data_IF_660838083792
#
_entry.id   IF_660838083792
#
_cell.length_a   1.000
_cell.length_b   1.000
_cell.length_c   1.000
_cell.angle_alpha   90.00
_cell.angle_beta   90.00
_cell.angle_gamma   90.00
#
_symmetry.space_group_name_H-M   'P 1'
#
loop_
_entity.id
_entity.type
_entity.pdbx_description
1 polymer ?
#
# COMPACT_ATOMS: atom_id res chain seq x y z
N UNK A 1 -4.40 8.52 6.61
CA UNK A 1 -5.45 8.14 5.69
C UNK A 1 -6.65 8.52 6.06
N UNK A 2 -7.12 8.58 7.65
CA UNK A 2 -8.43 9.28 8.13
C UNK A 2 -8.87 10.44 7.52
N UNK A 3 -7.55 11.57 7.39
CA UNK A 3 -7.67 12.98 7.05
C UNK A 3 -8.19 12.99 5.32
N UNK A 4 -7.15 11.86 4.52
CA UNK A 4 -8.04 11.95 3.33
C UNK A 4 -9.40 11.21 2.74
N UNK A 5 -9.79 10.25 3.72
CA UNK A 5 -11.01 10.19 4.05
C UNK A 5 -12.22 10.91 4.03
N UNK A 6 -11.60 12.00 5.34
CA UNK A 6 -12.98 12.94 5.81
C UNK A 6 -12.90 13.72 4.63
N UNK A 7 -11.56 14.24 3.68
CA UNK A 7 -12.03 15.41 2.61
C UNK A 7 -12.45 14.57 1.18
N UNK A 8 -12.13 12.81 1.13
CA UNK A 8 -12.84 12.35 -0.55
C UNK A 8 -14.43 12.52 0.05
N UNK A 9 -14.95 12.01 1.51
CA UNK A 9 -16.58 12.24 2.11
C UNK A 9 -17.09 13.91 1.83
N UNK A 10 -16.35 14.84 1.97
CA UNK A 10 -17.06 16.15 1.96
C UNK A 10 -16.53 16.54 0.32
N UNK A 11 -15.56 16.31 -0.13
CA UNK A 11 -15.93 16.56 -1.53
C UNK A 11 -16.81 15.30 -2.93
N UNK A 12 -16.95 14.73 -2.17
CA UNK A 12 -18.33 13.91 -2.53
C UNK A 12 -19.99 14.27 -2.11
N UNK A 13 -19.82 15.24 -1.19
CA UNK A 13 -21.11 15.68 -0.77
C UNK A 13 -21.97 14.73 0.31
N UNK A 14 -21.10 13.65 0.91
CA UNK A 14 -21.88 13.12 1.89
C UNK A 14 -22.45 13.55 3.16
N UNK A 15 -23.27 13.04 3.95
CA UNK A 15 -23.62 13.03 5.13
C UNK A 15 -23.19 12.67 6.23
N UNK A 16 -22.20 13.19 6.84
CA UNK A 16 -21.81 12.33 7.98
C UNK A 16 -21.08 12.67 9.18
N UNK A 17 -20.75 12.32 10.31
CA UNK A 17 -20.56 12.53 11.33
C UNK A 17 -18.81 12.27 11.50
N UNK A 18 -18.12 13.06 11.78
CA UNK A 18 -16.71 12.36 11.94
C UNK A 18 -16.08 11.75 12.73
N UNK A 19 -15.93 10.15 12.96
CA UNK A 19 -15.67 9.24 13.89
C UNK A 19 -14.67 9.25 14.94
N UNK A 20 -14.75 9.33 16.08
CA UNK A 20 -13.67 9.75 16.55
C UNK A 20 -12.31 8.55 16.44
N UNK A 21 -10.80 9.37 17.00
CA UNK A 21 -9.73 8.68 16.49
C UNK A 21 -10.15 7.30 17.17
N UNK A 22 -10.36 6.59 17.83
CA UNK A 22 -10.67 5.07 18.34
C UNK A 22 -11.64 4.35 17.45
N UNK A 23 -12.72 5.03 17.40
CA UNK A 23 -14.00 4.18 16.78
C UNK A 23 -13.63 3.77 15.26
N UNK A 24 -13.06 3.10 15.36
CA UNK A 24 -12.71 1.97 14.38
C UNK A 24 -13.32 1.07 13.45
N UNK A 25 -14.92 1.21 13.81
CA UNK A 25 -16.08 0.58 13.59
C UNK A 25 -16.44 1.86 12.50
N UNK A 26 -17.21 2.87 13.11
CA UNK A 26 -16.93 3.96 12.44
C UNK A 26 -16.51 4.43 11.19
N UNK A 27 -15.00 4.34 11.43
CA UNK A 27 -13.65 4.43 9.91
C UNK A 27 -14.38 3.54 9.20
N UNK A 28 -14.34 2.23 8.91
CA UNK A 28 -14.80 1.69 8.32
C UNK A 28 -16.24 1.61 7.65
N UNK A 29 -17.32 1.97 8.18
CA UNK A 29 -18.68 2.69 7.78
C UNK A 29 -18.50 3.58 6.89
N UNK A 30 -17.24 4.43 7.53
CA UNK A 30 -17.37 5.84 6.15
C UNK A 30 -16.65 5.46 5.06
N UNK A 31 -15.73 4.68 5.45
CA UNK A 31 -15.08 4.39 4.15
C UNK A 31 -16.03 3.15 3.40
N UNK A 32 -16.31 2.59 3.74
CA UNK A 32 -17.22 1.69 3.13
C UNK A 32 -18.69 3.20 2.21
N UNK A 33 -19.14 3.60 2.87
CA UNK A 33 -20.21 5.06 1.99
C UNK A 33 -19.55 5.75 1.24
N UNK A 34 -18.11 6.10 1.61
CA UNK A 34 -16.88 6.50 0.00
C UNK A 34 -16.80 6.02 -1.00
N UNK A 35 -17.24 4.94 -1.15
CA UNK A 35 -17.45 3.48 -2.22
C UNK A 35 -15.55 3.50 -2.33
N UNK A 36 -14.87 3.39 -1.19
CA UNK A 36 -13.27 3.20 -1.23
C UNK A 36 -13.07 1.56 -1.53
N UNK A 37 -12.58 1.31 -2.50
CA UNK A 37 -12.37 -0.03 -3.00
C UNK A 37 -11.11 -0.72 -2.55
N UNK A 38 -9.91 0.38 -2.85
CA UNK A 38 -8.41 0.24 -2.06
C UNK A 38 -7.57 0.96 -2.15
N UNK A 39 -6.78 1.24 -1.21
CA UNK A 39 -5.70 2.26 -0.86
C UNK A 39 -4.19 1.35 -1.06
N UNK A 40 -3.35 2.52 -1.90
CA UNK A 40 -2.01 2.47 -2.09
C UNK A 40 -1.47 3.63 -0.63
N UNK A 41 -0.36 3.08 -0.33
CA UNK A 41 0.57 3.77 0.52
C UNK A 41 1.34 3.68 -0.89
N UNK A 42 1.34 4.82 -1.82
CA UNK A 42 1.77 5.44 -2.44
C UNK A 42 3.34 6.28 -2.26
N UNK A 43 4.34 5.72 -2.45
CA UNK A 43 6.00 6.63 -2.26
C UNK A 43 6.40 6.70 -3.28
N UNK A 44 7.08 8.05 -3.79
CA UNK A 44 8.27 8.13 -4.52
C UNK A 44 9.25 8.85 -4.28
N UNK A 45 10.39 8.36 -4.02
CA UNK A 45 11.71 8.88 -3.34
C UNK A 45 12.81 9.50 -4.82
N UNK A 46 13.05 10.88 -4.63
CA UNK A 46 13.40 11.50 -5.92
C UNK A 46 15.14 12.00 -5.17
N UNK A 47 15.58 11.88 -4.08
CA UNK A 47 17.04 12.02 -3.46
C UNK A 47 17.68 11.46 -4.57
N UNK A 48 18.76 11.99 -4.40
CA UNK A 48 19.88 11.57 -5.20
C UNK A 48 21.36 12.39 -4.43
N UNK A 49 22.44 11.26 -4.59
CA UNK A 49 23.52 12.09 -4.10
C UNK A 49 24.64 12.34 -5.49
N UNK A 50 25.59 13.00 -4.71
CA UNK A 50 26.57 14.00 -5.74
C UNK A 50 27.21 13.09 -6.67
N UNK A 51 27.88 11.75 -6.20
CA UNK A 51 28.47 10.75 -6.85
C UNK A 51 27.68 9.33 -7.56
N UNK A 52 27.97 8.47 -8.51
CA UNK A 52 27.64 7.71 -8.91
C UNK A 52 27.58 6.70 -8.08
N UNK A 53 26.25 5.78 -8.43
CA UNK A 53 26.47 3.98 -7.17
C UNK A 53 27.58 3.70 -8.00
N UNK A 54 28.54 3.21 -6.64
CA UNK A 54 29.75 2.43 -6.75
C UNK A 54 28.78 0.93 -7.60
N UNK A 55 30.03 -0.14 -8.15
CA UNK A 55 29.51 -0.88 -8.36
C UNK A 55 29.68 -2.39 -6.91
N UNK A 56 28.51 -2.90 -7.00
CA UNK A 56 28.58 -4.28 -6.35
C UNK A 56 28.47 -3.88 -4.44
N UNK A 57 27.50 -2.63 -4.42
CA UNK A 57 27.43 -1.67 -3.64
C UNK A 57 25.67 -1.24 -3.21
N UNK A 58 24.53 -1.74 -2.32
CA UNK A 58 23.30 -1.22 -2.08
C UNK A 58 23.25 -0.04 -1.19
N UNK A 59 22.23 0.36 -2.12
CA UNK A 59 21.93 1.76 -1.62
C UNK A 59 20.85 2.34 -1.18
N UNK A 60 20.34 2.76 -0.40
CA UNK A 60 18.90 3.00 0.03
C UNK A 60 19.07 4.59 0.92
N UNK A 61 18.12 5.56 0.96
CA UNK A 61 17.99 6.27 1.94
C UNK A 61 17.55 6.40 3.33
N UNK A 62 17.21 4.79 3.88
CA UNK A 62 17.26 4.39 5.26
C UNK A 62 17.83 3.02 4.97
N UNK A 63 17.34 2.33 6.09
CA UNK A 63 18.08 1.08 6.48
C UNK A 63 18.15 0.46 5.48
N UNK A 64 19.23 -0.25 4.36
CA UNK A 64 19.50 -1.45 3.60
C UNK A 64 19.26 -2.45 4.45
N UNK A 65 19.62 -2.92 5.47
CA UNK A 65 19.13 -4.08 6.18
C UNK A 65 17.97 -4.49 5.88
N UNK A 66 17.05 -3.71 6.30
CA UNK A 66 15.53 -3.85 6.58
C UNK A 66 14.66 -3.65 5.01
N UNK A 67 15.28 -3.01 4.34
CA UNK A 67 14.51 -3.43 3.15
C UNK A 67 15.08 -4.11 2.48
N UNK A 68 16.07 -4.70 2.63
CA UNK A 68 16.42 -5.85 1.70
C UNK A 68 15.77 -6.81 3.05
N UNK A 69 15.68 -7.28 3.96
CA UNK A 69 14.63 -8.21 4.48
C UNK A 69 13.17 -7.74 4.17
N UNK A 70 12.64 -6.87 4.02
CA UNK A 70 11.21 -6.72 3.83
C UNK A 70 10.71 -7.28 2.10
N UNK A 71 12.02 -6.58 1.51
CA UNK A 71 11.81 -6.70 -0.03
C UNK A 71 12.23 -8.24 -0.27
N UNK A 72 12.72 -9.41 0.33
CA UNK A 72 13.02 -10.67 0.16
C UNK A 72 11.52 -11.19 0.95
N UNK A 73 10.86 -10.76 1.83
CA UNK A 73 10.04 -11.50 2.12
C UNK A 73 8.51 -11.44 0.86
N UNK A 74 7.36 -12.57 0.89
CA UNK A 74 6.67 -12.75 -0.04
C UNK A 74 5.81 -11.03 0.09
N UNK A 75 5.59 -10.84 -1.54
CA UNK A 75 4.59 -9.73 -1.39
C UNK A 75 3.34 -9.83 -0.65
N UNK A 76 3.04 -8.85 0.30
CA UNK A 76 1.72 -9.44 1.17
C UNK A 76 0.66 -7.79 0.88
N UNK A 77 -0.46 -8.22 1.12
CA UNK A 77 -1.51 -7.19 0.68
C UNK A 77 -2.97 -7.62 1.30
N UNK A 78 -3.44 -6.68 1.93
CA UNK A 78 -4.76 -6.53 2.25
C UNK A 78 -5.63 -6.89 1.10
N UNK A 79 -6.51 -7.19 0.91
CA UNK A 79 -7.53 -8.17 0.25
C UNK A 79 -8.65 -8.09 0.48
N UNK A 80 -8.97 -6.91 -0.48
CA UNK A 80 -10.43 -6.21 -0.60
C UNK A 80 -11.61 -6.73 -1.05
N UNK A 81 -12.59 -6.95 -0.33
CA UNK A 81 -13.83 -7.72 -1.28
C UNK A 81 -14.25 -7.05 -2.40
N UNK A 82 -13.89 -6.09 -3.25
CA UNK A 82 -14.18 -6.11 -4.28
C UNK A 82 -13.38 -6.73 -5.27
N UNK A 83 -12.54 -7.54 -5.05
CA UNK A 83 -11.47 -8.45 -6.16
C UNK A 83 -12.15 -9.52 -6.35
N UNK A 84 -12.41 -9.52 -7.57
CA UNK A 84 -12.61 -11.08 -8.35
C UNK A 84 -11.75 -11.86 -9.07
N UNK A 85 -10.52 -10.98 -9.00
CA UNK A 85 -9.42 -12.19 -9.48
C UNK A 85 -8.01 -12.24 -8.80
N UNK A 86 -7.43 -13.41 -8.54
CA UNK A 86 -6.23 -13.57 -7.88
C UNK A 86 -5.24 -14.01 -8.89
N UNK A 87 -3.77 -13.84 -8.49
CA UNK A 87 -3.13 -14.58 -9.49
C UNK A 87 -2.35 -16.07 -9.06
N UNK A 88 -2.06 -16.62 -9.79
CA UNK A 88 -2.12 -18.46 -9.50
C UNK A 88 -0.73 -18.51 -8.32
N UNK A 89 -0.15 -18.11 -7.76
CA UNK A 89 0.22 -17.66 -7.12
C UNK A 89 -0.03 -17.14 -5.79
N UNK A 90 -1.25 -16.57 -5.91
CA UNK A 90 -1.53 -15.78 -4.62
C UNK A 90 -2.41 -16.84 -3.49
N UNK A 91 -1.90 -16.44 -2.03
CA UNK A 91 -2.35 -17.68 -0.82
C UNK A 91 -2.87 -16.79 -0.18
N UNK A 92 -3.95 -17.42 0.82
CA UNK A 92 -5.08 -16.86 1.79
C UNK A 92 -3.83 -17.51 2.73
N UNK A 93 -4.29 -16.59 4.06
CA UNK A 93 -3.76 -17.20 5.40
C UNK A 93 -5.04 -18.29 6.25
N UNK A 94 -4.55 -18.98 6.75
CA UNK A 94 -5.90 -20.06 7.10
C UNK A 94 -6.15 -19.42 8.71
N UNK A 95 -5.15 -18.75 9.37
CA UNK A 95 -5.03 -18.12 10.89
C UNK A 95 -4.62 -16.68 11.00
N UNK A 96 -5.20 -16.12 11.92
CA UNK A 96 -5.42 -14.62 11.99
C UNK A 96 -6.32 -13.77 11.69
N UNK A 97 -6.77 -12.57 11.18
CA UNK A 97 -7.68 -11.84 10.85
C UNK A 97 -7.89 -11.99 9.33
N UNK A 98 -7.61 -12.54 8.71
CA UNK A 98 -7.69 -13.38 6.93
C UNK A 98 -7.66 -12.50 6.50
N UNK A 99 -7.89 -10.81 6.51
CA UNK A 99 -7.97 -9.72 5.89
C UNK A 99 -6.69 -9.46 4.78
N UNK A 100 -5.53 -10.44 4.44
CA UNK A 100 -4.53 -10.47 3.58
C UNK A 100 -4.34 -11.66 2.46
N UNK A 101 -3.54 -11.22 1.86
CA UNK A 101 -3.28 -12.51 0.60
C UNK A 101 -1.59 -12.19 0.74
N UNK A 102 -0.91 -13.20 0.28
CA UNK A 102 0.48 -12.77 0.06
C UNK A 102 0.71 -13.60 -1.51
N UNK A 103 1.91 -12.92 -2.38
CA UNK A 103 2.41 -14.20 -3.59
C UNK A 103 2.94 -14.68 -3.30
N UNK A 104 3.92 -15.96 -4.16
CA UNK A 104 4.87 -16.71 -4.00
C UNK A 104 5.76 -16.00 -4.43
N UNK A 105 6.66 -14.64 -4.35
CA UNK A 105 7.38 -14.04 -4.82
C UNK A 105 8.07 -13.30 -3.99
N UNK A 106 8.72 -12.87 -4.24
CA UNK A 106 9.12 -11.22 -3.56
C UNK A 106 8.48 -10.03 -3.69
N UNK A 107 8.23 -9.36 -2.55
CA UNK A 107 7.63 -8.26 -2.40
C UNK A 107 8.60 -6.99 -3.36
N UNK A 108 9.93 -7.00 -3.35
CA UNK A 108 10.74 -6.00 -4.29
C UNK A 108 11.27 -6.59 -5.43
N UNK A 109 10.55 -7.60 -5.98
CA UNK A 109 10.30 -8.00 -7.32
C UNK A 109 9.08 -8.16 -8.16
N UNK A 110 8.15 -7.64 -7.34
CA UNK A 110 6.63 -6.96 -7.74
C UNK A 110 6.14 -6.23 -8.07
N UNK A 111 5.89 -5.44 -9.02
CA UNK A 111 5.70 -4.46 -9.50
C UNK A 111 4.04 -4.23 -9.94
N UNK A 112 3.56 -3.44 -8.94
CA UNK A 112 2.18 -2.38 -9.18
C UNK A 112 2.35 -1.37 -9.79
N UNK A 113 0.73 -1.18 -10.34
CA UNK A 113 0.69 0.27 -11.05
C UNK A 113 -0.23 1.06 -10.27
N UNK A 114 0.74 2.18 -9.86
CA UNK A 114 0.30 3.27 -8.67
C UNK A 114 0.71 4.92 -9.26
N UNK A 115 0.53 5.92 -8.42
CA UNK A 115 0.68 7.33 -8.95
C UNK A 115 0.85 7.77 -7.95
N UNK A 116 1.34 8.76 -7.94
CA UNK A 116 2.35 9.96 -6.69
C UNK A 116 1.82 11.28 -7.56
N UNK A 117 1.54 12.46 -6.95
CA UNK A 117 0.82 13.80 -7.89
C UNK A 117 2.27 14.73 -8.34
N UNK A 118 3.79 14.13 -8.19
CA UNK A 118 5.26 14.46 -8.57
C UNK A 118 5.29 13.82 -10.10
N UNK A 119 5.54 12.52 -10.09
CA UNK A 119 6.02 11.75 -11.15
C UNK A 119 4.73 11.32 -11.99
N UNK A 120 3.54 11.42 -11.28
CA UNK A 120 2.38 10.98 -12.26
C UNK A 120 2.34 9.12 -12.01
N UNK A 121 2.13 8.74 -13.19
CA UNK A 121 1.80 7.22 -13.03
C UNK A 121 3.24 6.66 -12.67
N UNK A 122 3.31 5.65 -12.23
CA UNK A 122 4.73 4.90 -12.26
C UNK A 122 4.36 3.33 -11.69
N UNK A 123 5.28 2.32 -11.70
CA UNK A 123 5.41 1.73 -10.71
C UNK A 123 5.77 1.65 -9.34
N UNK A 124 5.70 0.95 -8.38
CA UNK A 124 6.09 0.81 -7.29
C UNK A 124 6.14 -0.84 -6.96
N UNK A 125 6.83 -1.12 -6.20
CA UNK A 125 7.19 -2.73 -5.83
C UNK A 125 6.33 -2.52 -3.98
N UNK A 126 6.08 -3.55 -4.54
CA UNK A 126 4.65 -4.48 -3.39
C UNK A 126 5.61 -4.80 -2.20
N UNK A 127 6.25 -4.20 -1.58
CA UNK A 127 7.08 -4.60 -0.25
C UNK A 127 5.23 -4.89 0.86
N UNK A 128 5.86 -5.55 1.83
CA UNK A 128 5.44 -5.89 2.82
C UNK A 128 5.45 -5.15 3.95
#
# INVERSE_FOLDING_TARGET
VKKALVNLATDLGLEFSEPAQEDREGWARLMKKAGVKGIHIAERDTQRTKKPKPMNVFWNTWSVEGFISEGLQPAELGWGTHENWMPKNGKKHKHGSKAAIYLEQPGANTRVRSWCPTPGAQYGLLVT
#
